data_IF_139259499021
#
_entry.id   IF_139259499021
#
_cell.length_a   1.000
_cell.length_b   1.000
_cell.length_c   1.000
_cell.angle_alpha   90.00
_cell.angle_beta   90.00
_cell.angle_gamma   90.00
#
_symmetry.space_group_name_H-M   'P 1'
#
loop_
_entity.id
_entity.type
_entity.pdbx_description
1 polymer ?
#
# COMPACT_ATOMS: atom_id res chain seq x y z
N UNK A 1 3.66 47.28 -24.10
CA UNK A 1 4.88 47.71 -23.20
C UNK A 1 4.42 47.99 -21.74
N UNK A 2 3.99 46.84 -20.48
CA UNK A 2 4.88 45.93 -20.30
C UNK A 2 4.12 44.23 -20.28
N UNK A 3 4.41 43.54 -20.18
CA UNK A 3 4.52 41.99 -20.40
C UNK A 3 4.72 41.94 -18.71
N UNK A 4 4.31 41.57 -18.14
CA UNK A 4 4.46 40.45 -16.95
C UNK A 4 3.97 38.78 -17.15
N UNK A 5 5.24 37.90 -17.70
CA UNK A 5 4.73 36.15 -17.78
C UNK A 5 4.39 36.33 -16.03
N UNK A 6 3.32 36.07 -15.64
CA UNK A 6 3.14 34.88 -14.97
C UNK A 6 3.26 33.20 -14.98
N UNK A 7 4.32 32.95 -14.36
CA UNK A 7 3.93 31.45 -14.27
C UNK A 7 2.59 30.41 -14.14
N UNK A 8 2.23 29.92 -14.78
CA UNK A 8 1.40 29.17 -14.90
C UNK A 8 0.88 28.21 -13.47
N UNK A 9 -0.59 28.67 -12.88
CA UNK A 9 -0.65 28.34 -11.48
C UNK A 9 -1.10 26.59 -11.41
N UNK A 10 -0.07 25.59 -11.13
CA UNK A 10 -1.02 24.12 -10.87
C UNK A 10 -1.85 24.21 -10.47
N UNK A 11 -3.02 22.93 -11.01
CA UNK A 11 -3.89 22.50 -11.01
C UNK A 11 -4.13 22.30 -8.79
N UNK A 12 -5.26 22.82 -8.77
CA UNK A 12 -5.78 22.90 -7.39
C UNK A 12 -5.66 21.32 -6.72
N UNK A 13 -5.27 20.98 -5.91
CA UNK A 13 -5.76 19.64 -5.02
C UNK A 13 -6.36 20.09 -3.65
N UNK A 14 -7.70 19.21 -3.70
CA UNK A 14 -8.65 19.25 -2.52
C UNK A 14 -8.64 18.08 -1.76
N UNK A 15 -8.34 17.76 -0.43
CA UNK A 15 -8.81 16.71 -0.18
C UNK A 15 -9.92 16.79 0.96
N UNK A 16 -11.06 16.12 0.98
CA UNK A 16 -12.22 16.18 2.14
C UNK A 16 -11.41 15.48 3.25
N UNK A 17 -11.31 15.89 4.27
CA UNK A 17 -11.49 15.18 5.25
C UNK A 17 -12.19 14.40 6.08
N UNK A 18 -12.16 12.98 6.60
CA UNK A 18 -13.12 11.92 6.97
C UNK A 18 -13.29 11.06 6.18
N UNK A 19 -13.11 9.19 6.82
CA UNK A 19 -13.54 8.14 6.52
C UNK A 19 -15.18 8.58 5.47
N UNK A 20 -15.26 8.48 4.04
CA UNK A 20 -14.33 7.96 3.45
C UNK A 20 -13.12 9.15 2.89
N UNK A 21 -12.19 9.68 2.71
CA UNK A 21 -11.00 10.81 2.38
C UNK A 21 -11.39 10.90 1.29
N UNK A 22 -12.38 11.67 0.77
CA UNK A 22 -12.21 11.37 -1.09
C UNK A 22 -11.86 12.84 -1.35
N UNK A 23 -11.52 12.86 -2.34
CA UNK A 23 -10.32 14.27 -3.01
C UNK A 23 -10.67 14.64 -4.23
N UNK A 24 -10.82 15.92 -4.59
CA UNK A 24 -10.92 16.04 -6.06
C UNK A 24 -9.89 17.02 -6.53
N UNK A 25 -9.64 17.27 -7.63
CA UNK A 25 -8.54 17.60 -8.08
C UNK A 25 -8.72 17.86 -9.93
N UNK A 26 -9.02 19.54 -9.70
CA UNK A 26 -9.47 20.22 -10.86
C UNK A 26 -8.76 20.54 -11.68
N UNK A 27 -8.14 20.12 -12.64
CA UNK A 27 -7.40 21.23 -14.30
C UNK A 27 -8.43 22.61 -14.38
N UNK A 28 -7.83 23.43 -14.73
CA UNK A 28 -8.34 24.84 -14.76
C UNK A 28 -8.78 24.90 -16.05
N UNK A 29 -8.43 23.70 -17.23
CA UNK A 29 -9.31 23.95 -18.73
C UNK A 29 -9.34 22.87 -18.74
N UNK A 30 -9.76 21.21 -18.40
CA UNK A 30 -10.03 20.13 -18.60
C UNK A 30 -11.44 19.23 -17.79
N UNK A 31 -11.41 18.13 -18.04
CA UNK A 31 -12.57 17.38 -16.98
C UNK A 31 -12.01 16.95 -15.67
N UNK A 32 -12.78 16.98 -14.60
CA UNK A 32 -12.46 16.86 -13.14
C UNK A 32 -12.43 15.61 -13.25
N UNK A 33 -10.86 15.63 -12.56
CA UNK A 33 -10.03 14.32 -12.17
C UNK A 33 -10.40 14.02 -10.34
N UNK A 34 -11.12 12.91 -10.19
CA UNK A 34 -11.83 12.46 -9.24
C UNK A 34 -10.48 11.65 -8.42
N UNK A 35 -9.93 11.62 -7.65
CA UNK A 35 -8.94 10.70 -6.26
C UNK A 35 -9.58 10.48 -4.99
N UNK A 36 -10.14 8.96 -5.09
CA UNK A 36 -10.58 8.35 -3.32
C UNK A 36 -9.20 8.21 -3.61
N UNK A 37 -9.21 7.79 -2.06
CA UNK A 37 -8.04 6.67 -1.41
C UNK A 37 -8.72 6.18 -0.08
N UNK A 38 -7.47 5.01 0.86
CA UNK A 38 -7.28 5.03 1.65
C UNK A 38 -6.19 5.10 2.60
N UNK A 39 -6.31 5.58 3.59
CA UNK A 39 -4.46 6.19 4.53
C UNK A 39 -4.64 5.53 5.59
N UNK A 40 -4.22 5.12 6.21
CA UNK A 40 -3.38 4.90 7.43
C UNK A 40 -4.68 3.41 8.50
N UNK A 41 -4.26 2.77 6.89
CA UNK A 41 -5.08 1.49 7.59
C UNK A 41 -3.65 0.02 7.88
N UNK A 42 -4.04 0.16 9.31
CA UNK A 42 -3.07 -0.67 9.64
C UNK A 42 -3.50 -2.40 9.67
N UNK A 43 -2.85 -3.30 8.97
CA UNK A 43 -2.84 -4.62 8.68
C UNK A 43 -1.85 -5.61 9.34
N UNK A 44 -1.36 -6.83 9.40
CA UNK A 44 -0.77 -7.80 10.49
C UNK A 44 -1.07 -9.13 10.23
N UNK A 45 -0.34 -9.97 9.51
CA UNK A 45 -0.45 -11.35 9.43
C UNK A 45 0.63 -11.76 10.41
N UNK A 46 0.40 -12.82 11.35
CA UNK A 46 1.45 -13.38 11.76
C UNK A 46 2.21 -14.36 11.57
N UNK A 47 2.18 -15.01 10.12
CA UNK A 47 2.64 -16.03 9.73
C UNK A 47 2.05 -15.89 8.06
N UNK A 48 2.66 -16.81 7.02
CA UNK A 48 1.93 -16.55 5.90
C UNK A 48 2.58 -15.80 4.78
N UNK A 49 4.03 -14.95 5.36
CA UNK A 49 4.87 -14.44 4.78
C UNK A 49 6.15 -15.04 5.14
N UNK A 50 6.96 -14.91 3.76
CA UNK A 50 8.85 -14.78 3.87
C UNK A 50 9.30 -13.53 2.95
N UNK A 51 10.65 -13.92 2.97
CA UNK A 51 11.88 -12.90 2.49
C UNK A 51 13.04 -13.71 2.10
N UNK A 52 13.06 -14.61 0.80
CA UNK A 52 14.39 -15.04 0.48
C UNK A 52 14.45 -15.09 -1.08
N UNK A 53 15.52 -15.44 -1.13
CA UNK A 53 15.79 -15.06 -2.53
C UNK A 53 17.07 -14.14 -3.24
N UNK A 54 16.70 -12.86 -2.68
CA UNK A 54 17.12 -11.55 -2.76
C UNK A 54 18.97 -11.51 -2.63
N UNK A 55 19.27 -10.59 -3.77
CA UNK A 55 20.68 -10.23 -3.65
C UNK A 55 21.44 -9.88 -2.78
N UNK A 56 22.58 -10.82 -2.65
CA UNK A 56 23.43 -10.62 -1.48
C UNK A 56 24.71 -10.06 -1.90
N UNK A 57 25.12 -9.11 -1.42
CA UNK A 57 26.58 -8.63 -0.96
C UNK A 57 27.38 -8.77 0.21
N UNK A 58 28.19 -7.70 0.64
CA UNK A 58 29.37 -7.29 1.42
C UNK A 58 28.28 -7.03 2.63
N UNK A 59 27.26 -6.49 2.42
CA UNK A 59 26.71 -5.47 3.87
C UNK A 59 25.01 -6.39 3.66
N UNK A 60 25.24 -6.87 3.44
CA UNK A 60 23.66 -8.16 2.95
C UNK A 60 24.25 -8.86 5.04
N UNK A 61 23.43 -8.37 5.72
CA UNK A 61 23.25 -9.05 6.98
C UNK A 61 21.99 -9.51 7.24
N UNK A 62 20.86 -9.60 6.78
CA UNK A 62 19.80 -9.78 6.72
C UNK A 62 19.49 -11.21 6.51
N UNK A 63 19.21 -12.26 7.05
CA UNK A 63 18.74 -13.44 6.61
C UNK A 63 17.66 -13.48 6.11
N UNK A 64 17.42 -14.94 5.87
CA UNK A 64 16.37 -15.09 4.82
C UNK A 64 15.44 -15.89 6.01
N UNK A 65 14.25 -15.98 5.39
CA UNK A 65 13.04 -15.91 5.78
C UNK A 65 11.76 -16.93 5.32
N UNK A 66 11.86 -18.19 5.31
CA UNK A 66 10.39 -18.61 5.02
C UNK A 66 9.34 -18.04 5.49
N UNK A 67 9.11 -17.97 6.97
CA UNK A 67 8.15 -17.36 7.92
C UNK A 67 8.57 -16.60 8.71
N UNK A 68 7.86 -15.20 8.50
CA UNK A 68 8.12 -13.83 9.39
C UNK A 68 6.58 -13.38 9.42
N UNK A 69 6.34 -12.53 10.16
CA UNK A 69 5.44 -11.68 10.95
C UNK A 69 5.11 -10.49 9.98
N UNK A 70 4.76 -10.62 8.77
CA UNK A 70 4.24 -8.89 8.18
C UNK A 70 3.00 -8.26 8.64
N UNK A 71 3.86 -6.45 8.95
CA UNK A 71 2.87 -5.69 9.27
C UNK A 71 3.37 -4.58 8.89
N UNK A 72 2.38 -3.63 8.69
CA UNK A 72 2.69 -2.73 7.45
C UNK A 72 0.81 -1.51 7.64
N UNK A 73 1.40 -0.51 7.06
CA UNK A 73 0.73 0.62 7.06
C UNK A 73 0.20 0.62 5.68
N UNK A 74 -1.07 1.04 5.14
CA UNK A 74 -1.30 0.96 3.91
C UNK A 74 -1.72 2.16 3.30
N UNK A 75 -1.08 2.28 2.54
CA UNK A 75 -1.71 3.93 1.57
C UNK A 75 -2.23 3.57 0.31
N UNK A 76 -3.07 3.71 -0.13
CA UNK A 76 -3.90 3.75 -1.75
C UNK A 76 -4.85 4.56 -2.01
N UNK A 77 -4.37 5.07 -3.35
CA UNK A 77 -4.96 6.16 -3.89
C UNK A 77 -5.45 5.47 -5.76
N UNK A 78 -6.40 5.99 -5.81
CA UNK A 78 -7.35 5.60 -7.40
C UNK A 78 -7.76 7.18 -7.84
N UNK A 79 -7.60 6.91 -9.23
CA UNK A 79 -8.10 8.06 -10.30
C UNK A 79 -9.21 6.95 -10.82
N UNK A 80 -10.61 7.68 -11.31
CA UNK A 80 -11.52 7.42 -11.92
C UNK A 80 -11.14 7.94 -13.35
N UNK A 81 -11.94 6.77 -14.33
CA UNK A 81 -11.74 7.29 -15.77
C UNK A 81 -13.01 7.93 -16.10
N UNK A 82 -14.23 7.45 -16.77
CA UNK A 82 -15.12 9.08 -16.91
C UNK A 82 -16.57 8.28 -16.09
N UNK A 83 -16.57 9.72 -15.45
CA UNK A 83 -17.45 10.11 -14.05
C UNK A 83 -18.70 10.37 -14.82
N UNK A 84 -19.70 9.31 -14.99
CA UNK A 84 -20.48 9.33 -15.28
C UNK A 84 -21.46 8.05 -14.17
N UNK A 85 -22.47 8.67 -12.96
CA UNK A 85 -23.01 7.59 -12.66
C UNK A 85 -22.22 6.77 -11.36
N UNK A 86 -21.12 7.36 -10.91
CA UNK A 86 -20.24 6.28 -9.96
C UNK A 86 -20.84 6.61 -8.72
N UNK A 87 -21.03 5.59 -7.95
CA UNK A 87 -21.12 5.06 -6.25
C UNK A 87 -19.93 5.21 -5.63
N UNK A 88 -19.42 6.07 -5.35
CA UNK A 88 -18.02 6.35 -4.17
C UNK A 88 -17.93 5.82 -3.54
N UNK A 89 -19.15 5.18 -2.44
CA UNK A 89 -18.77 4.69 -1.39
C UNK A 89 -19.48 3.31 -1.68
N UNK A 90 -19.88 2.64 -2.39
CA UNK A 90 -19.56 1.63 -2.62
C UNK A 90 -18.04 1.07 -3.47
N UNK A 91 -17.71 1.53 -4.10
CA UNK A 91 -16.12 1.38 -4.82
C UNK A 91 -15.34 1.81 -3.56
N UNK A 92 -15.28 2.65 -2.89
CA UNK A 92 -14.60 2.70 -1.52
C UNK A 92 -14.47 1.32 -0.63
N UNK A 93 -15.86 0.81 -0.52
CA UNK A 93 -15.76 -0.37 0.23
C UNK A 93 -15.58 -1.78 -0.40
N UNK A 94 -15.44 -1.97 -1.71
CA UNK A 94 -14.61 -2.85 -2.60
C UNK A 94 -13.72 -2.45 -2.89
N UNK A 95 -13.23 -1.73 -3.21
CA UNK A 95 -11.20 -1.11 -3.07
C UNK A 95 -10.59 -1.84 -1.34
N UNK A 96 -11.71 -1.50 -0.04
CA UNK A 96 -11.14 -1.29 0.67
C UNK A 96 -11.15 -3.45 0.86
N UNK A 97 -12.37 -3.87 0.93
CA UNK A 97 -12.46 -5.85 0.35
C UNK A 97 -11.23 -5.97 -0.03
N UNK A 98 -10.40 -5.69 -1.19
CA UNK A 98 -10.04 -6.20 -2.33
C UNK A 98 -7.98 -6.16 -1.32
N UNK A 99 -8.15 -4.87 -0.70
CA UNK A 99 -6.79 -4.92 0.35
C UNK A 99 -6.81 -5.79 1.11
N UNK A 100 -7.82 -6.25 2.11
CA UNK A 100 -7.91 -7.06 2.94
C UNK A 100 -7.75 -8.67 2.56
N UNK A 101 -8.05 -8.62 1.57
CA UNK A 101 -8.33 -10.34 0.59
C UNK A 101 -7.28 -10.33 0.12
N UNK A 102 -6.44 -9.65 -0.82
CA UNK A 102 -5.05 -9.26 -1.23
C UNK A 102 -3.76 -9.76 0.32
N UNK A 103 -4.40 -9.11 0.94
CA UNK A 103 -3.15 -8.98 2.34
C UNK A 103 -3.33 -10.19 2.73
N UNK A 104 -4.52 -10.92 3.35
CA UNK A 104 -4.72 -11.87 4.19
C UNK A 104 -5.50 -12.98 3.50
N UNK A 105 -5.61 -13.31 2.32
CA UNK A 105 -6.18 -14.30 1.98
C UNK A 105 -7.66 -15.29 2.88
N UNK A 106 -7.92 -15.90 2.26
CA UNK A 106 -9.08 -17.05 3.13
C UNK A 106 -9.02 -17.00 5.04
N UNK A 107 -9.60 -16.90 5.62
CA UNK A 107 -9.71 -16.69 7.00
C UNK A 107 -8.92 -18.04 7.54
N UNK A 108 -9.17 -18.84 7.20
CA UNK A 108 -9.39 -20.50 7.79
C UNK A 108 -7.48 -20.98 7.33
N UNK A 109 -7.21 -20.38 6.36
CA UNK A 109 -5.95 -20.64 5.67
C UNK A 109 -4.51 -19.82 5.44
N UNK A 110 -4.97 -18.42 5.22
CA UNK A 110 -4.29 -17.01 5.01
C UNK A 110 -3.88 -17.81 3.25
N UNK A 111 -3.36 -16.53 2.88
CA UNK A 111 -2.18 -16.67 1.31
C UNK A 111 -1.06 -15.92 2.06
N UNK A 112 0.38 -17.08 1.08
CA UNK A 112 1.48 -16.84 1.28
C UNK A 112 2.15 -15.59 0.80
N UNK A 113 2.64 -14.63 1.36
CA UNK A 113 3.40 -13.58 0.84
C UNK A 113 4.81 -13.65 0.50
N UNK A 114 5.21 -13.97 -0.43
CA UNK A 114 6.79 -13.76 -0.92
C UNK A 114 7.65 -12.54 -0.80
N UNK A 115 7.09 -11.65 -1.05
CA UNK A 115 7.47 -9.87 -0.46
C UNK A 115 5.99 -9.14 -0.76
N UNK A 116 6.88 -7.95 -0.13
CA UNK A 116 5.86 -6.49 0.13
C UNK A 116 5.44 -6.67 -1.37
N UNK A 117 6.49 -6.59 -2.47
CA UNK A 117 5.75 -5.83 -3.89
C UNK A 117 4.99 -7.07 -4.71
N UNK A 118 4.87 -8.37 -4.06
CA UNK A 118 4.00 -9.34 -4.90
C UNK A 118 2.20 -8.88 -4.31
N UNK A 119 2.42 -8.24 -2.69
CA UNK A 119 1.23 -8.38 -2.10
C UNK A 119 0.27 -6.71 -2.35
N UNK A 120 1.61 -5.95 -2.46
CA UNK A 120 1.23 -4.87 -3.28
C UNK A 120 0.74 -4.40 -4.98
N UNK A 121 0.97 -5.98 -5.92
CA UNK A 121 1.10 -5.83 -6.94
C UNK A 121 -0.48 -6.97 -7.09
N UNK A 122 -0.39 -8.03 -6.04
CA UNK A 122 -1.99 -8.58 -5.95
C UNK A 122 -3.31 -7.35 -5.79
N UNK A 123 -2.91 -6.55 -5.03
CA UNK A 123 -3.89 -5.76 -4.54
C UNK A 123 -4.62 -4.84 -5.42
N UNK A 124 -3.28 -4.10 -5.97
CA UNK A 124 -3.74 -3.60 -7.41
C UNK A 124 -4.16 -4.27 -8.35
N UNK A 125 -4.08 -5.60 -8.48
CA UNK A 125 -4.68 -5.98 -10.02
C UNK A 125 -6.18 -6.81 -9.32
N UNK A 126 -6.24 -7.25 -8.00
CA UNK A 126 -7.69 -7.57 -7.89
C UNK A 126 -8.44 -5.99 -7.65
N UNK A 127 -7.83 -4.91 -7.54
CA UNK A 127 -8.97 -3.64 -7.48
C UNK A 127 -9.28 -3.60 -8.84
N UNK A 128 -8.42 -3.42 -9.71
CA UNK A 128 -8.61 -3.11 -10.93
C UNK A 128 -9.52 -4.21 -11.67
N UNK A 129 -9.48 -5.24 -11.39
CA UNK A 129 -10.36 -6.54 -12.12
C UNK A 129 -11.83 -6.28 -11.36
N UNK A 130 -11.98 -5.90 -10.02
CA UNK A 130 -13.29 -5.51 -9.37
C UNK A 130 -14.28 -4.43 -9.52
N UNK A 131 -13.56 -3.31 -9.96
CA UNK A 131 -13.50 -2.32 -10.22
C UNK A 131 -13.60 -1.26 -11.64
N UNK A 132 -14.01 -1.38 -12.25
CA UNK A 132 -13.99 -1.50 -13.75
C UNK A 132 -13.50 0.52 -13.96
N UNK A 133 -14.48 1.17 -13.20
CA UNK A 133 -14.74 2.96 -12.96
C UNK A 133 -13.05 3.01 -12.66
N UNK A 134 -11.80 2.46 -12.23
CA UNK A 134 -10.57 3.02 -12.07
C UNK A 134 -9.77 2.64 -13.20
N UNK A 135 -9.26 3.72 -13.10
CA UNK A 135 -8.68 3.93 -14.21
C UNK A 135 -7.34 3.43 -14.08
N UNK A 136 -6.72 4.28 -12.62
CA UNK A 136 -5.17 3.93 -12.38
C UNK A 136 -5.43 3.98 -10.46
N UNK A 137 -4.77 3.53 -10.14
CA UNK A 137 -4.07 3.32 -8.47
C UNK A 137 -2.47 2.77 -7.80
N UNK A 138 -2.75 3.72 -7.38
CA UNK A 138 -1.09 3.90 -6.30
C UNK A 138 -1.43 2.99 -5.04
N UNK A 139 -0.67 2.30 -5.00
CA UNK A 139 -0.15 1.38 -3.66
C UNK A 139 0.95 1.72 -3.10
N UNK A 140 0.91 2.23 -1.84
CA UNK A 140 2.00 1.96 -0.65
C UNK A 140 1.53 1.35 0.40
N UNK A 141 3.16 0.07 1.04
CA UNK A 141 2.91 -0.70 1.99
C UNK A 141 3.55 -0.27 2.92
N UNK A 142 4.13 0.57 3.90
CA UNK A 142 4.91 0.78 4.58
C UNK A 142 5.12 -0.39 5.73
N UNK A 143 6.51 -1.11 5.51
CA UNK A 143 6.57 -2.35 6.30
C UNK A 143 6.95 -1.82 7.80
N UNK A 144 6.54 -2.46 8.80
CA UNK A 144 6.29 -1.87 10.21
C UNK A 144 6.91 -3.47 10.89
N UNK A 145 8.07 -3.07 11.44
CA UNK A 145 9.08 -4.56 11.43
C UNK A 145 8.72 -4.56 12.80
N UNK A 146 8.76 -6.30 12.96
CA UNK A 146 8.84 -7.02 14.30
C UNK A 146 9.43 -7.92 14.34
N UNK A 147 10.88 -7.65 15.25
CA UNK A 147 12.15 -8.97 15.21
C UNK A 147 11.72 -9.45 16.23
N UNK A 148 12.41 -10.54 16.44
CA UNK A 148 12.15 -11.92 17.28
C UNK A 148 13.40 -11.89 17.83
N UNK A 149 13.26 -10.95 19.99
CA UNK A 149 14.07 -11.28 20.74
C UNK A 149 14.82 -12.43 20.74
N UNK A 150 16.51 -12.01 20.88
CA UNK A 150 17.56 -12.48 20.97
C UNK A 150 17.11 -12.64 22.97
N UNK A 151 16.88 -14.05 23.64
CA UNK A 151 17.22 -13.81 25.02
C UNK A 151 18.26 -14.95 25.32
N UNK A 152 19.41 -15.05 24.52
CA UNK A 152 20.44 -16.21 24.74
C UNK A 152 21.43 -15.65 26.00
N UNK A 153 21.72 -14.52 25.98
CA UNK A 153 21.90 -13.73 26.76
C UNK A 153 21.62 -13.57 28.07
N UNK A 154 20.49 -14.43 28.72
CA UNK A 154 19.77 -14.92 29.62
C UNK A 154 19.44 -15.84 29.92
N UNK A 155 20.27 -16.59 29.14
CA UNK A 155 19.67 -18.08 29.12
C UNK A 155 18.49 -18.45 28.87
N UNK A 156 17.49 -17.74 27.85
CA UNK A 156 16.42 -18.19 27.79
C UNK A 156 16.37 -18.72 26.45
N UNK A 157 15.33 -19.66 26.08
CA UNK A 157 14.78 -19.65 24.58
C UNK A 157 13.69 -18.70 24.17
N UNK A 158 13.94 -18.32 23.03
CA UNK A 158 12.08 -17.91 22.27
C UNK A 158 11.65 -18.37 21.33
N UNK A 159 10.62 -19.14 20.83
CA UNK A 159 9.97 -19.81 20.33
C UNK A 159 9.14 -18.67 19.21
N UNK A 160 10.03 -17.50 19.04
CA UNK A 160 9.22 -16.17 18.21
C UNK A 160 7.73 -15.76 18.88
N UNK A 161 7.75 -16.28 20.21
CA UNK A 161 6.61 -15.74 21.14
C UNK A 161 7.15 -13.91 21.22
N UNK A 162 8.10 -13.17 21.69
CA UNK A 162 8.33 -11.86 22.38
C UNK A 162 9.02 -11.42 20.82
N UNK A 163 8.47 -10.21 20.67
CA UNK A 163 8.87 -9.61 19.63
C UNK A 163 8.72 -8.08 20.25
N UNK A 164 9.96 -7.46 19.52
CA UNK A 164 10.30 -5.68 19.50
C UNK A 164 9.73 -5.24 18.21
N UNK A 165 8.75 -4.39 18.53
CA UNK A 165 8.74 -3.39 17.38
C UNK A 165 9.92 -2.48 17.23
N UNK A 166 10.23 -1.97 16.29
CA UNK A 166 11.14 -1.18 15.85
C UNK A 166 10.89 -0.39 14.70
N UNK A 167 11.54 1.29 14.90
CA UNK A 167 11.52 2.33 13.92
C UNK A 167 12.84 2.31 13.12
N UNK A 168 13.20 1.34 13.43
CA UNK A 168 15.28 1.42 12.87
C UNK A 168 14.93 1.06 11.50
N UNK A 169 14.10 0.51 11.01
CA UNK A 169 13.97 0.56 9.10
C UNK A 169 12.52 1.36 8.94
N UNK A 170 13.13 2.31 9.20
CA UNK A 170 12.34 3.00 7.90
C UNK A 170 12.58 3.29 6.72
N UNK A 171 12.99 2.25 5.89
CA UNK A 171 13.74 2.20 4.49
C UNK A 171 12.73 3.31 3.88
N UNK A 172 12.83 4.31 3.84
CA UNK A 172 12.43 5.45 2.68
C UNK A 172 11.36 4.60 1.77
N UNK A 173 10.06 5.05 1.33
CA UNK A 173 9.10 4.90 0.71
C UNK A 173 9.56 4.26 -0.44
N UNK A 174 9.58 2.71 -0.40
CA UNK A 174 9.59 2.02 -1.83
C UNK A 174 8.13 2.50 -2.60
N UNK A 175 8.22 3.33 -3.24
CA UNK A 175 6.96 3.68 -3.65
C UNK A 175 7.31 2.80 -5.30
N UNK A 176 6.19 1.58 -4.64
CA UNK A 176 6.32 0.69 -6.67
C UNK A 176 5.57 1.57 -7.02
N UNK A 177 5.72 2.06 -8.00
CA UNK A 177 4.99 2.98 -8.90
C UNK A 177 4.41 1.86 -9.44
N UNK A 178 3.67 1.14 -10.00
CA UNK A 178 3.09 0.17 -10.78
C UNK A 178 1.84 0.92 -11.28
N UNK A 179 1.95 1.90 -12.36
CA UNK A 179 0.40 2.57 -13.08
C UNK A 179 0.08 1.84 -14.17
N UNK A 180 -0.74 0.72 -13.81
CA UNK A 180 -1.34 0.00 -14.74
C UNK A 180 -2.37 0.71 -15.44
N UNK A 181 -2.27 0.71 -16.56
CA UNK A 181 -3.41 1.40 -17.37
C UNK A 181 -4.06 -0.11 -18.33
N UNK A 182 -5.41 -0.18 -18.61
CA UNK A 182 -6.07 -0.39 -19.80
C UNK A 182 -6.08 0.70 -20.59
N UNK A 183 -5.60 -0.35 -21.80
CA UNK A 183 -5.69 0.91 -23.16
C UNK A 183 -6.59 -0.07 -23.48
#
# INVERSE_FOLDING_TARGET
MLGLDLPCPAAAKYWLHGPPNHGIVHSVTGRPLVISGIKELKLKKTTQSGFQGFHRDKYTTIPERTDRVLSAELFCKWSYGECQDIDFDCIWGTVHECVLEAFSGPPDCGEYSPSHQKTVNNIQMLTLARVPQIQEIEVTLNNIYYDVIDLKKFGLTNDKELRIWSNIFKLENYYLYYRCKFN
#
